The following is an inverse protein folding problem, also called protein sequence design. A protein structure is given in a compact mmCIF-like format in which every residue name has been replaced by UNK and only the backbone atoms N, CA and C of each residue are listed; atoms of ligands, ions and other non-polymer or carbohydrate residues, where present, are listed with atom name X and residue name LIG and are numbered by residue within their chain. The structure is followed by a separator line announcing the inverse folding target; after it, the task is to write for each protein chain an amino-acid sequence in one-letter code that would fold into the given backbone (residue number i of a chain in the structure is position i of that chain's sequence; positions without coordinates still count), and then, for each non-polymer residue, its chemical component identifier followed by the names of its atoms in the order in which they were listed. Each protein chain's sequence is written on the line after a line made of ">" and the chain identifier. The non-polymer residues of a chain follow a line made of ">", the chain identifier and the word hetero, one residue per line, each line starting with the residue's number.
data_IF_083274527510
#
_entry.id   IF_083274527510
#
_cell.length_a   1.000
_cell.length_b   1.000
_cell.length_c   1.000
_cell.angle_alpha   90.00
_cell.angle_beta   90.00
_cell.angle_gamma   90.00
#
_symmetry.space_group_name_H-M   'P 1'
#
loop_
_entity.id
_entity.type
_entity.pdbx_description
1 polymer ?
#
# COMPACT_ATOMS: atom_id res chain seq x y z
N UNK A 1 15.70 15.40 -11.61
CA UNK A 1 15.33 16.78 -12.16
C UNK A 1 14.01 16.87 -11.17
N UNK A 2 14.38 18.26 -10.28
CA UNK A 2 12.87 18.93 -10.00
C UNK A 2 11.56 18.37 -10.69
N UNK A 3 10.74 18.29 -9.83
CA UNK A 3 9.70 18.09 -10.60
C UNK A 3 8.82 19.72 -10.54
N UNK A 4 7.99 20.64 -11.46
CA UNK A 4 6.93 21.55 -11.24
C UNK A 4 6.66 21.64 -10.43
N UNK A 5 5.69 20.49 -9.81
CA UNK A 5 5.01 20.52 -8.53
C UNK A 5 5.62 20.23 -7.15
N UNK A 6 6.74 20.26 -7.03
CA UNK A 6 7.63 20.02 -5.81
C UNK A 6 7.50 21.17 -5.31
N UNK A 7 7.30 21.41 -3.66
CA UNK A 7 6.92 22.37 -3.03
C UNK A 7 8.19 22.52 -2.31
N UNK A 8 9.22 23.53 -2.36
CA UNK A 8 10.18 23.31 -1.16
C UNK A 8 10.40 23.55 0.29
N UNK A 9 10.25 22.58 0.42
CA UNK A 9 10.44 22.51 1.88
C UNK A 9 11.89 23.34 2.37
N UNK A 10 11.87 24.40 3.61
CA UNK A 10 12.65 24.84 4.41
C UNK A 10 13.17 24.07 5.27
N UNK A 11 13.64 23.46 5.93
CA UNK A 11 13.98 22.41 7.16
C UNK A 11 15.10 23.78 7.73
N UNK A 12 14.69 24.37 8.64
CA UNK A 12 15.31 25.52 9.71
C UNK A 12 15.87 25.07 11.12
N UNK A 13 17.32 25.16 11.12
CA UNK A 13 17.26 24.33 12.34
C UNK A 13 19.02 24.95 13.15
N UNK A 14 19.29 25.22 14.22
CA UNK A 14 20.69 25.04 14.93
C UNK A 14 21.41 23.71 14.43
N UNK A 15 21.85 23.79 13.57
CA UNK A 15 22.55 22.22 13.03
C UNK A 15 24.02 22.61 13.63
N UNK A 16 24.22 23.06 14.68
CA UNK A 16 25.91 22.52 15.24
C UNK A 16 26.78 21.38 14.62
N UNK A 17 27.22 21.01 13.50
CA UNK A 17 28.02 20.19 12.91
C UNK A 17 29.62 20.17 13.83
N UNK A 18 29.72 21.08 14.91
CA UNK A 18 30.78 21.22 15.43
C UNK A 18 30.84 22.26 16.47
N UNK A 19 31.86 22.29 17.30
CA UNK A 19 32.10 22.80 18.77
C UNK A 19 31.61 24.11 18.72
N UNK A 20 32.77 24.87 17.42
CA UNK A 20 32.87 25.82 17.24
C UNK A 20 31.38 26.79 16.85
N UNK A 21 30.42 26.06 15.73
CA UNK A 21 29.30 26.37 15.53
C UNK A 21 27.96 26.84 16.54
N UNK A 22 28.60 25.66 17.51
CA UNK A 22 27.74 26.16 19.34
C UNK A 22 28.02 26.69 19.69
N UNK A 23 29.49 27.09 19.89
CA UNK A 23 29.78 28.57 20.59
C UNK A 23 29.52 29.89 19.27
N UNK A 24 29.32 29.59 18.37
CA UNK A 24 28.87 30.58 17.57
C UNK A 24 27.28 30.97 16.95
N UNK A 25 26.28 29.92 17.78
CA UNK A 25 25.29 30.08 17.39
C UNK A 25 24.68 30.40 15.76
N UNK A 26 25.98 29.68 14.95
CA UNK A 26 26.01 30.13 13.35
C UNK A 26 24.30 28.68 13.23
N UNK A 27 23.72 29.31 12.66
CA UNK A 27 21.90 28.76 12.30
C UNK A 27 22.65 28.09 10.57
N UNK A 28 21.99 26.77 10.56
CA UNK A 28 22.09 26.37 9.19
C UNK A 28 21.06 26.09 8.11
N UNK A 29 20.47 26.59 7.34
CA UNK A 29 19.77 26.53 6.79
C UNK A 29 19.59 25.40 5.48
N UNK A 30 18.88 24.13 5.81
CA UNK A 30 18.60 23.29 4.41
C UNK A 30 17.71 23.89 3.98
N UNK A 31 17.84 23.76 2.61
CA UNK A 31 16.20 24.22 1.29
C UNK A 31 16.19 22.48 0.77
N UNK A 32 15.45 21.66 0.87
CA UNK A 32 15.38 20.70 0.00
C UNK A 32 14.06 20.84 -0.99
N UNK A 33 14.35 20.80 -2.34
CA UNK A 33 13.62 21.62 -3.03
C UNK A 33 12.85 19.70 -4.29
N UNK A 34 12.64 18.85 -3.41
CA UNK A 34 12.28 17.59 -3.90
C UNK A 34 11.25 16.62 -2.27
N UNK A 35 9.83 16.84 -2.38
CA UNK A 35 9.20 16.35 -1.49
C UNK A 35 9.29 14.92 -1.24
N UNK A 36 9.76 13.89 -2.25
CA UNK A 36 10.42 12.47 -1.38
C UNK A 36 11.62 12.60 -0.92
N UNK A 37 12.72 13.33 -0.64
CA UNK A 37 14.01 13.47 -0.08
C UNK A 37 13.58 14.26 1.43
N UNK A 38 12.63 15.02 0.98
CA UNK A 38 12.18 15.75 2.41
C UNK A 38 11.72 14.90 3.50
N UNK A 39 10.59 14.22 3.01
CA UNK A 39 9.76 13.09 3.64
C UNK A 39 11.13 12.19 4.26
N UNK A 40 11.77 11.69 3.32
CA UNK A 40 12.97 10.72 3.81
C UNK A 40 13.69 11.29 4.89
N UNK A 41 14.83 12.42 4.58
CA UNK A 41 15.07 13.25 5.27
C UNK A 41 14.28 13.66 6.65
N UNK A 42 13.27 13.92 6.66
CA UNK A 42 12.47 14.51 7.85
C UNK A 42 12.15 12.78 8.86
N UNK A 43 11.62 11.67 8.14
CA UNK A 43 11.79 10.11 8.59
C UNK A 43 13.21 9.90 9.80
N UNK A 44 14.33 9.85 8.49
CA UNK A 44 15.16 9.93 9.44
C UNK A 44 15.96 10.77 10.81
N UNK A 45 15.93 12.25 10.36
CA UNK A 45 16.03 13.35 11.82
C UNK A 45 14.96 12.83 12.91
N UNK A 46 14.19 12.82 12.94
CA UNK A 46 12.95 12.83 13.75
C UNK A 46 13.31 11.20 14.32
N UNK A 47 13.94 10.28 13.32
CA UNK A 47 14.15 8.79 13.93
C UNK A 47 15.56 9.09 15.11
N UNK A 48 16.68 9.89 14.59
CA UNK A 48 17.92 10.30 15.24
C UNK A 48 17.43 11.22 16.41
N UNK A 49 16.50 11.87 16.46
CA UNK A 49 15.97 12.81 17.35
C UNK A 49 15.58 11.64 18.93
N UNK A 50 14.37 10.47 18.23
CA UNK A 50 14.31 9.98 19.45
C UNK A 50 15.31 8.92 20.21
N UNK A 51 16.53 8.31 19.30
CA UNK A 51 17.35 7.85 20.09
C UNK A 51 17.93 8.44 21.05
N UNK A 52 18.35 10.26 20.35
CA UNK A 52 19.14 10.76 21.59
C UNK A 52 18.30 11.32 22.64
N UNK A 53 16.79 11.44 22.36
CA UNK A 53 15.93 11.50 23.81
C UNK A 53 15.60 10.29 24.48
N UNK A 54 16.07 9.46 24.22
CA UNK A 54 15.39 7.62 24.87
C UNK A 54 14.34 7.47 24.57
N UNK A 55 13.82 8.01 23.83
CA UNK A 55 12.74 7.53 23.34
C UNK A 55 12.24 6.66 22.41
N UNK A 56 11.38 5.46 22.27
CA UNK A 56 11.12 4.42 21.72
C UNK A 56 10.40 4.65 20.75
N UNK A 57 9.51 5.58 20.54
CA UNK A 57 8.74 5.84 19.01
C UNK A 57 8.83 7.40 18.85
N UNK A 58 8.99 8.18 17.70
CA UNK A 58 8.24 9.26 17.43
C UNK A 58 6.52 9.31 17.64
N UNK A 59 6.26 10.79 18.22
CA UNK A 59 5.07 10.61 18.52
C UNK A 59 3.96 11.16 17.22
N UNK A 60 3.21 10.22 17.03
CA UNK A 60 2.13 9.78 15.69
C UNK A 60 2.15 11.91 15.30
N UNK A 61 1.81 11.68 13.78
CA UNK A 61 1.72 13.01 13.18
C UNK A 61 -0.17 13.25 13.57
N UNK A 62 -0.51 14.51 13.96
CA UNK A 62 -1.62 15.00 13.97
C UNK A 62 -2.59 14.84 12.60
N UNK A 63 -4.00 13.96 12.79
CA UNK A 63 -4.88 13.50 11.92
C UNK A 63 -6.27 13.70 12.56
N UNK A 64 -6.52 14.71 11.07
CA UNK A 64 -8.25 15.05 11.32
C UNK A 64 -9.28 13.51 11.24
N UNK A 65 -10.14 12.79 11.63
CA UNK A 65 -10.68 11.74 11.63
C UNK A 65 -11.59 12.10 10.59
N UNK A 66 -11.90 13.00 10.14
CA UNK A 66 -13.56 13.41 9.06
C UNK A 66 -12.75 13.85 7.73
N UNK A 67 -11.33 14.07 7.62
CA UNK A 67 -10.77 14.36 6.22
C UNK A 67 -10.50 13.38 5.42
N UNK A 68 -10.29 13.27 4.29
CA UNK A 68 -9.90 12.57 3.02
C UNK A 68 -8.62 12.68 3.14
N UNK A 69 -7.67 11.35 2.81
CA UNK A 69 -6.75 11.72 2.02
C UNK A 69 -6.28 10.81 1.28
N UNK A 70 -4.94 11.59 0.29
CA UNK A 70 -4.38 11.01 -0.55
C UNK A 70 -3.72 9.39 -0.21
N UNK A 71 -3.74 8.28 -1.21
CA UNK A 71 -3.21 7.51 -1.35
C UNK A 71 -1.49 7.86 -1.23
N UNK A 72 -0.58 7.49 -0.74
CA UNK A 72 0.85 8.38 -0.88
C UNK A 72 1.94 6.97 -1.31
N UNK A 73 1.47 5.99 -0.98
CA UNK A 73 2.04 4.83 -1.25
C UNK A 73 1.38 3.59 -0.66
N UNK A 74 1.07 2.28 -1.21
CA UNK A 74 0.76 0.82 -0.85
C UNK A 74 2.41 0.09 -0.78
N UNK A 75 2.58 -0.48 0.40
CA UNK A 75 3.81 -1.78 0.87
C UNK A 75 3.55 -3.02 0.69
N UNK A 76 2.57 -3.19 1.44
CA UNK A 76 2.38 -4.39 1.06
C UNK A 76 0.52 -4.60 1.27
N UNK A 77 -0.22 -5.86 1.61
CA UNK A 77 -1.63 -5.73 1.78
C UNK A 77 -1.95 -5.56 3.30
N UNK A 78 -0.84 -5.49 4.37
CA UNK A 78 -1.22 -4.84 5.37
C UNK A 78 -0.79 -3.55 6.15
N UNK A 79 -0.67 -3.05 5.15
CA UNK A 79 0.43 -1.40 5.47
C UNK A 79 0.42 -0.92 3.75
N UNK A 80 -0.63 0.11 3.94
CA UNK A 80 -0.48 1.30 3.15
C UNK A 80 -0.15 3.09 3.81
N UNK A 81 0.15 3.95 3.12
CA UNK A 81 0.41 5.36 3.59
C UNK A 81 -0.06 6.02 3.11
N UNK A 82 -1.00 6.96 3.79
CA UNK A 82 -1.51 8.28 3.73
C UNK A 82 -0.81 9.81 3.55
N UNK A 83 -1.15 10.78 2.80
CA UNK A 83 -0.76 11.67 2.47
C UNK A 83 -1.15 12.60 3.88
N UNK A 84 0.09 12.92 4.62
CA UNK A 84 -0.41 13.60 6.05
C UNK A 84 -0.21 15.21 5.60
N UNK A 85 0.55 15.31 5.13
CA UNK A 85 1.11 16.54 4.12
C UNK A 85 1.91 16.70 3.14
N UNK A 86 1.83 17.93 2.27
CA UNK A 86 2.59 17.65 1.26
C UNK A 86 3.73 16.63 0.90
N UNK A 87 4.05 15.84 0.01
CA UNK A 87 5.23 15.05 -0.48
C UNK A 87 5.57 13.86 0.90
N UNK A 88 4.81 13.76 2.32
CA UNK A 88 5.01 12.93 3.57
C UNK A 88 3.55 11.76 3.67
N UNK A 89 4.28 10.74 3.37
CA UNK A 89 3.57 9.79 3.79
C UNK A 89 3.36 9.23 5.03
N UNK A 90 2.43 8.58 6.15
CA UNK A 90 2.41 8.33 7.29
C UNK A 90 1.70 7.23 7.10
N UNK A 91 2.27 5.82 7.75
CA UNK A 91 1.54 4.48 7.85
C UNK A 91 0.27 4.12 8.25
N UNK A 92 -0.42 3.38 7.89
CA UNK A 92 -1.94 2.95 7.93
C UNK A 92 -1.96 1.37 8.00
N UNK A 93 -2.35 0.97 8.84
CA UNK A 93 -2.89 -0.81 9.20
C UNK A 93 -3.91 -1.01 9.50
N UNK A 94 -4.27 -1.94 9.48
CA UNK A 94 -6.15 -2.05 10.03
C UNK A 94 -6.35 -2.42 10.93
N UNK A 95 -6.73 -2.00 12.03
CA UNK A 95 -7.30 -2.20 13.17
C UNK A 95 -8.37 -3.07 13.09
N UNK A 96 -8.08 -4.26 13.66
CA UNK A 96 -8.60 -6.00 13.76
C UNK A 96 -8.43 -6.61 12.84
N UNK A 97 -7.84 -6.41 11.45
CA UNK A 97 -7.21 -7.43 10.87
C UNK A 97 -6.40 -7.40 10.57
N UNK A 98 -5.86 -8.95 10.60
CA UNK A 98 -4.43 -9.23 10.24
C UNK A 98 -4.58 -9.80 8.93
N UNK A 99 -4.24 -8.66 7.79
CA UNK A 99 -3.57 -8.86 6.35
C UNK A 99 -2.28 -9.83 6.41
N UNK A 100 -2.43 -11.00 5.54
CA UNK A 100 -0.86 -11.69 5.53
C UNK A 100 0.68 -10.51 4.67
N UNK A 101 1.36 -10.80 5.78
CA UNK A 101 2.37 -9.47 5.07
C UNK A 101 3.73 -10.36 4.23
N UNK A 102 4.33 -9.28 3.18
CA UNK A 102 5.43 -9.86 2.76
C UNK A 102 6.61 -9.27 3.79
N UNK A 103 7.27 -10.01 4.09
CA UNK A 103 9.12 -9.84 4.53
C UNK A 103 9.93 -9.55 3.83
N UNK A 104 10.92 -8.90 3.68
CA UNK A 104 12.31 -8.73 2.82
C UNK A 104 13.26 -9.67 3.02
N UNK A 105 13.32 -10.18 1.70
CA UNK A 105 14.28 -11.42 1.57
C UNK A 105 13.92 -12.54 -0.05
N UNK A 106 14.35 -13.28 -0.16
CA UNK A 106 13.77 -14.00 -1.62
C UNK A 106 12.76 -14.92 -1.26
N UNK A 107 12.98 -15.76 0.26
CA UNK A 107 12.29 -16.50 0.77
C UNK A 107 11.29 -16.15 1.63
N UNK A 108 10.09 -15.36 1.71
CA UNK A 108 9.67 -14.69 2.81
C UNK A 108 8.12 -14.27 2.61
N UNK A 109 7.84 -14.71 1.55
CA UNK A 109 5.99 -14.23 2.17
C UNK A 109 5.50 -14.90 2.65
N UNK A 110 4.10 -14.50 3.55
CA UNK A 110 3.33 -15.26 4.28
C UNK A 110 2.86 -15.62 3.16
N UNK A 111 1.64 -16.95 3.32
CA UNK A 111 1.06 -17.28 2.40
C UNK A 111 0.06 -16.10 2.32
N UNK A 112 -0.81 -16.23 1.05
CA UNK A 112 -1.54 -15.24 0.35
C UNK A 112 -1.55 -13.76 0.52
N UNK A 113 -0.19 -13.38 0.99
CA UNK A 113 0.22 -11.99 0.83
C UNK A 113 0.61 -11.44 -0.41
N UNK A 114 0.78 -11.74 -1.63
CA UNK A 114 1.03 -11.22 -2.76
C UNK A 114 -0.27 -10.64 -3.37
N UNK A 115 -1.32 -11.75 -3.08
CA UNK A 115 -2.56 -11.65 -3.67
C UNK A 115 -3.40 -10.36 -2.73
N UNK A 116 -3.05 -10.12 -1.16
CA UNK A 116 -3.86 -9.33 -0.51
C UNK A 116 -3.00 -7.93 -0.90
N UNK A 117 -1.60 -7.83 -1.59
CA UNK A 117 -1.06 -6.84 -1.57
C UNK A 117 -1.62 -6.05 -3.05
N UNK A 118 -1.84 -6.91 -4.00
CA UNK A 118 -2.08 -6.66 -5.18
C UNK A 118 -3.40 -5.97 -4.78
N UNK A 119 -4.63 -7.15 -4.39
CA UNK A 119 -6.14 -6.86 -3.74
C UNK A 119 -6.05 -5.31 -3.33
N UNK A 120 -4.80 -4.58 -2.50
CA UNK A 120 -5.38 -3.32 -1.95
C UNK A 120 -4.83 -2.88 -2.78
N UNK A 121 -3.76 -2.63 -3.19
CA UNK A 121 -3.05 -2.09 -4.42
C UNK A 121 -4.81 -1.18 -5.48
N UNK A 122 -4.68 -2.14 -5.75
CA UNK A 122 -6.45 -2.26 -7.09
C UNK A 122 -7.15 -1.26 -6.45
N UNK A 123 -8.11 -1.97 -4.83
CA UNK A 123 -9.05 -1.10 -4.47
C UNK A 123 -8.64 0.27 -4.06
N UNK A 124 -7.07 0.63 -3.49
CA UNK A 124 -6.72 2.02 -3.23
C UNK A 124 -6.56 3.28 -4.42
N UNK A 125 -6.20 2.57 -5.29
CA UNK A 125 -5.69 3.09 -6.45
C UNK A 125 -6.63 4.30 -6.88
N UNK A 126 -6.35 5.62 -6.91
CA UNK A 126 -6.98 7.00 -7.44
C UNK A 126 -8.28 6.84 -6.38
N UNK A 127 -8.24 7.08 -4.96
CA UNK A 127 -9.28 6.60 -4.42
C UNK A 127 -8.54 7.36 -2.82
N UNK A 128 -9.28 8.08 -2.17
CA UNK A 128 -8.84 9.23 -1.07
C UNK A 128 -9.75 7.73 0.15
N UNK A 129 -9.06 7.78 1.71
CA UNK A 129 -9.21 7.23 2.86
C UNK A 129 -9.64 8.30 4.06
N UNK A 130 -10.76 7.44 4.69
CA UNK A 130 -10.42 8.17 5.80
C UNK A 130 -10.26 7.08 7.19
N UNK A 131 -9.63 7.67 8.10
CA UNK A 131 -9.03 6.65 9.27
C UNK A 131 -9.80 7.16 10.95
N UNK A 132 -10.02 6.55 11.56
CA UNK A 132 -10.40 6.27 12.38
C UNK A 132 -10.03 5.54 13.46
N UNK A 133 -10.21 5.91 14.93
CA UNK A 133 -9.36 5.37 15.87
C UNK A 133 -10.86 4.39 16.59
N UNK A 134 -10.20 3.33 18.13
CA UNK A 134 -11.33 1.91 17.96
C UNK A 134 -12.39 2.95 18.60
N UNK A 135 -12.51 4.07 19.19
CA UNK A 135 -14.01 5.15 19.36
C UNK A 135 -14.48 5.83 18.36
N UNK A 136 -13.83 5.85 17.20
CA UNK A 136 -13.91 6.71 16.37
C UNK A 136 -13.35 8.52 16.57
N UNK A 137 -12.25 7.98 17.32
CA UNK A 137 -11.29 9.28 18.08
C UNK A 137 -10.11 8.96 16.85
N UNK A 138 -9.21 9.98 17.45
CA UNK A 138 -7.43 9.92 16.81
C UNK A 138 -6.62 8.12 16.85
N UNK A 139 -6.68 7.48 15.70
CA UNK A 139 -6.08 6.35 15.81
C UNK A 139 -4.90 6.31 16.67
N UNK A 140 -4.45 5.11 17.23
CA UNK A 140 -3.31 5.56 18.26
C UNK A 140 -2.35 4.69 16.87
N UNK A 141 -0.86 5.13 17.30
CA UNK A 141 0.38 4.66 16.33
C UNK A 141 1.50 4.02 16.83
N UNK A 142 1.77 2.98 16.39
CA UNK A 142 3.10 1.88 16.45
C UNK A 142 3.56 1.38 15.55
N UNK A 143 4.77 1.59 15.56
CA UNK A 143 5.97 1.05 14.12
C UNK A 143 5.42 1.99 13.38
N UNK A 144 5.87 3.27 13.28
CA UNK A 144 5.09 3.96 12.00
C UNK A 144 4.44 3.80 11.66
N UNK A 145 3.13 3.56 12.21
CA UNK A 145 2.00 3.42 11.88
C UNK A 145 0.77 3.89 12.54
N UNK A 146 -0.49 4.02 11.75
CA UNK A 146 -1.89 4.13 13.01
C UNK A 146 -2.29 3.06 12.67
N UNK A 147 -2.85 2.46 13.77
CA UNK A 147 -3.68 1.65 14.07
C UNK A 147 -4.89 1.85 14.14
N UNK A 148 -5.89 1.75 12.84
CA UNK A 148 -7.06 2.64 12.08
C UNK A 148 -7.90 1.49 11.43
N UNK A 149 -9.81 2.28 11.91
CA UNK A 149 -10.57 1.62 10.73
C UNK A 149 -10.69 2.40 9.79
N UNK A 150 -10.46 1.50 8.58
CA UNK A 150 -10.18 2.74 7.45
C UNK A 150 -11.22 2.49 6.63
N UNK A 151 -12.54 3.93 6.12
CA UNK A 151 -13.13 3.88 5.37
C UNK A 151 -12.73 3.85 4.11
N UNK A 152 -12.78 4.39 2.95
CA UNK A 152 -12.90 4.37 1.72
C UNK A 152 -13.70 4.99 0.48
N UNK A 153 -13.47 6.07 -0.51
CA UNK A 153 -14.38 6.74 -0.84
C UNK A 153 -14.64 4.91 -2.05
N UNK A 154 -15.80 5.45 -2.25
CA UNK A 154 -16.76 4.26 -3.45
C UNK A 154 -17.77 5.06 -4.09
N UNK A 155 -17.90 4.75 -5.51
CA UNK A 155 -19.23 5.14 -5.75
C UNK A 155 -20.63 5.18 -5.63
N UNK A 156 -20.80 4.55 -4.60
CA UNK A 156 -22.52 4.36 -3.29
C UNK A 156 -22.25 4.91 -2.79
N UNK A 157 -20.87 5.42 -2.00
CA UNK A 157 -21.16 6.01 -0.84
C UNK A 157 -19.69 5.13 -0.01
N UNK A 158 -19.25 5.70 1.25
CA UNK A 158 -17.62 5.38 1.88
C UNK A 158 -18.05 3.63 2.28
N UNK A 159 -17.22 2.82 1.95
CA UNK A 159 -16.88 1.64 2.39
C UNK A 159 -15.60 1.21 3.48
N UNK A 160 -16.05 0.33 4.57
CA UNK A 160 -15.26 0.08 5.43
C UNK A 160 -14.24 -0.73 4.43
N UNK A 161 -12.93 -0.60 4.55
CA UNK A 161 -11.59 -1.79 4.24
C UNK A 161 -11.65 -2.72 5.33
N UNK A 162 -11.92 -2.48 5.86
CA UNK A 162 -11.33 -3.57 7.18
C UNK A 162 -12.60 -4.54 7.06
N UNK A 163 -13.71 -4.50 6.95
CA UNK A 163 -14.93 -5.42 6.59
C UNK A 163 -14.97 -5.88 5.17
N UNK A 164 -14.40 -4.86 4.36
CA UNK A 164 -14.61 -5.49 2.80
C UNK A 164 -12.83 -6.99 3.03
N UNK A 165 -11.57 -6.56 3.42
CA UNK A 165 -10.72 -7.32 3.32
C UNK A 165 -11.31 -8.90 4.19
N UNK A 166 -11.81 -8.71 5.02
CA UNK A 166 -12.30 -10.14 6.02
C UNK A 166 -13.29 -10.74 5.25
N UNK A 167 -14.35 -9.71 4.54
CA UNK A 167 -15.50 -10.85 3.80
C UNK A 167 -14.42 -11.36 2.22
N UNK A 168 -14.19 -10.90 1.68
CA UNK A 168 -13.12 -11.15 0.58
C UNK A 168 -11.85 -12.75 0.99
N UNK A 169 -11.43 -12.22 2.25
CA UNK A 169 -10.69 -13.61 2.79
C UNK A 169 -9.61 -13.13 2.46
N UNK A 170 -9.35 -11.86 1.76
CA UNK A 170 -7.78 -11.13 2.23
C UNK A 170 -7.06 -11.00 3.95
N UNK A 171 -8.04 -11.25 5.01
CA UNK A 171 -7.19 -11.15 5.94
C UNK A 171 -8.19 -12.10 7.33
N UNK A 172 -7.14 -12.27 8.17
CA UNK A 172 -7.93 -12.70 9.44
C UNK A 172 -8.14 -11.57 10.39
N UNK A 173 -9.45 -11.88 11.50
CA UNK A 173 -10.03 -11.00 12.62
C UNK A 173 -8.54 -11.30 13.20
N UNK A 174 -8.29 -10.18 13.94
CA UNK A 174 -7.34 -9.85 15.13
C UNK A 174 -8.03 -9.39 16.26
N UNK A 175 -7.47 -9.51 17.65
CA UNK A 175 -8.27 -9.06 18.76
C UNK A 175 -6.56 -8.26 19.84
N UNK A 176 -5.73 -8.26 18.69
CA UNK A 176 -4.77 -7.91 19.50
C UNK A 176 -4.59 -6.79 19.96
N UNK A 177 -5.11 -5.44 19.15
CA UNK A 177 -5.19 -4.15 19.80
C UNK A 177 -6.73 -3.94 19.89
N UNK A 178 -6.91 -2.54 21.28
CA UNK A 178 -8.08 -2.52 21.53
C UNK A 178 -9.02 -1.97 20.64
N UNK A 179 -9.93 -2.82 20.48
CA UNK A 179 -11.38 -2.69 19.38
C UNK A 179 -12.40 -2.22 20.32
N UNK A 180 -13.69 -1.42 19.51
CA UNK A 180 -15.43 -1.47 19.81
C UNK A 180 -15.79 -2.63 19.78
N UNK A 181 -16.31 -3.44 20.96
CA UNK A 181 -16.66 -4.62 21.25
C UNK A 181 -17.74 -4.98 19.74
N UNK A 182 -18.48 -3.64 18.93
CA UNK A 182 -19.54 -4.51 17.79
C UNK A 182 -18.83 -4.60 16.95
N UNK A 183 -17.12 -4.50 16.70
CA UNK A 183 -16.36 -4.06 15.46
C UNK A 183 -16.09 -5.55 15.37
N UNK A 184 -15.31 -6.25 17.26
CA UNK A 184 -14.69 -7.57 17.48
C UNK A 184 -15.89 -8.64 16.86
N UNK A 185 -17.44 -8.03 17.40
CA UNK A 185 -18.13 -9.44 16.67
C UNK A 185 -18.54 -9.51 15.58
N UNK A 186 -18.40 -7.81 14.49
CA UNK A 186 -18.80 -8.31 13.25
C UNK A 186 -17.65 -8.69 12.48
N UNK A 187 -16.54 -8.25 13.17
CA UNK A 187 -15.32 -8.76 12.02
C UNK A 187 -15.33 -10.39 12.13
N UNK A 188 -15.32 -10.60 13.28
CA UNK A 188 -15.74 -12.33 13.33
C UNK A 188 -16.69 -13.16 12.59
N UNK A 189 -17.79 -11.95 12.25
CA UNK A 189 -18.64 -12.83 11.71
C UNK A 189 -18.21 -12.66 9.57
N UNK A 190 -18.22 -11.23 9.58
CA UNK A 190 -17.14 -11.17 8.07
C UNK A 190 -16.40 -12.26 7.50
N UNK A 191 -15.55 -12.98 8.93
CA UNK A 191 -14.27 -14.05 8.90
C UNK A 191 -14.98 -15.09 8.29
N UNK A 192 -15.77 -15.54 9.37
CA UNK A 192 -16.90 -16.99 8.86
C UNK A 192 -17.76 -16.96 7.75
N UNK A 193 -17.92 -15.97 7.17
CA UNK A 193 -18.73 -15.81 5.77
C UNK A 193 -17.66 -16.37 4.97
N UNK A 194 -16.58 -15.80 4.60
CA UNK A 194 -15.36 -15.89 4.31
C UNK A 194 -15.10 -17.29 3.67
N UNK A 195 -14.79 -17.31 4.91
CA UNK A 195 -14.43 -19.15 5.19
C UNK A 195 -15.92 -20.35 4.67
N UNK A 196 -17.06 -19.80 4.80
CA UNK A 196 -18.38 -20.42 4.30
C UNK A 196 -17.96 -20.40 2.92
N UNK A 197 -17.81 -19.47 2.02
CA UNK A 197 -17.93 -19.03 0.76
C UNK A 197 -16.70 -19.45 -0.22
N UNK A 198 -15.48 -20.13 0.76
CA UNK A 198 -14.08 -20.60 0.02
C UNK A 198 -13.60 -18.80 -0.29
N UNK A 199 -13.37 -18.16 -0.10
CA UNK A 199 -13.27 -17.26 -0.42
C UNK A 199 -11.81 -16.80 0.26
N UNK A 200 -10.62 -16.64 -0.79
CA UNK A 200 -9.54 -15.61 -0.54
C UNK A 200 -8.80 -16.81 -0.21
N UNK A 201 -8.09 -16.53 1.01
CA UNK A 201 -7.13 -17.76 2.06
C UNK A 201 -7.77 -18.72 2.50
N UNK A 202 -9.18 -18.83 2.38
CA UNK A 202 -9.86 -19.56 3.07
C UNK A 202 -9.91 -20.87 1.92
N UNK A 203 -9.42 -20.51 0.88
CA UNK A 203 -9.35 -21.88 -0.50
C UNK A 203 -8.32 -22.82 0.18
N UNK A 204 -7.42 -22.40 0.74
CA UNK A 204 -6.44 -23.08 1.52
C UNK A 204 -6.13 -22.90 3.14
N UNK A 205 -7.15 -23.47 3.93
CA UNK A 205 -7.24 -23.03 5.31
C UNK A 205 -6.11 -23.55 6.15
N UNK A 206 -5.45 -24.84 5.73
CA UNK A 206 -4.07 -25.29 6.12
C UNK A 206 -2.62 -24.38 5.55
N UNK A 207 -2.89 -23.77 4.90
CA UNK A 207 -1.31 -22.81 4.39
C UNK A 207 -1.49 -21.27 5.38
N UNK A 208 -3.14 -21.10 5.78
CA UNK A 208 -2.92 -19.37 6.65
C UNK A 208 -1.53 -19.81 7.58
N UNK A 209 -0.67 -18.98 7.74
CA UNK A 209 0.09 -18.25 8.46
C UNK A 209 1.36 -18.94 7.74
N UNK A 210 1.18 -20.24 7.20
CA UNK A 210 2.64 -20.62 6.48
C UNK A 210 3.70 -19.41 5.89
N UNK A 211 4.95 -19.81 5.61
CA UNK A 211 5.82 -18.87 4.91
C UNK A 211 6.09 -19.92 3.52
N UNK A 212 6.11 -18.71 2.52
CA UNK A 212 6.04 -19.38 1.26
C UNK A 212 6.62 -18.59 0.35
N UNK A 213 7.32 -19.08 -0.53
CA UNK A 213 8.18 -18.57 -1.50
C UNK A 213 7.13 -17.51 -2.65
N UNK A 214 7.38 -16.50 -2.67
CA UNK A 214 6.54 -15.55 -3.46
C UNK A 214 6.11 -15.89 -5.10
N UNK A 215 7.30 -16.75 -5.41
CA UNK A 215 7.34 -17.60 -6.94
C UNK A 215 6.28 -18.36 -7.14
N UNK A 216 6.18 -19.45 -5.72
CA UNK A 216 4.71 -20.39 -5.50
C UNK A 216 3.64 -20.23 -5.29
N UNK A 217 3.51 -18.87 -5.01
CA UNK A 217 2.19 -18.31 -4.72
C UNK A 217 1.46 -17.66 -5.49
N UNK A 218 2.08 -17.55 -6.86
CA UNK A 218 1.18 -17.47 -8.34
C UNK A 218 1.57 -18.64 -8.49
N UNK A 219 0.11 -19.36 -8.94
CA UNK A 219 -0.58 -20.76 -9.07
C UNK A 219 0.17 -20.41 -10.58
N UNK A 220 0.82 -20.87 -11.05
CA UNK A 220 1.81 -20.91 -12.20
C UNK A 220 1.52 -22.39 -12.88
N UNK A 221 0.34 -22.66 -13.57
CA UNK A 221 0.30 -24.16 -14.41
C UNK A 221 1.67 -23.31 -15.45
N UNK A 222 2.93 -24.36 -15.18
CA UNK A 222 3.62 -24.35 -16.06
C UNK A 222 4.54 -22.81 -16.39
N UNK A 223 5.66 -22.40 -15.83
CA UNK A 223 6.68 -21.74 -16.13
C UNK A 223 7.17 -21.88 -17.70
N UNK A 224 6.28 -21.79 -18.51
CA UNK A 224 7.71 -21.65 -19.70
C UNK A 224 8.12 -20.40 -19.99
N UNK A 225 9.36 -20.41 -20.24
CA UNK A 225 9.99 -18.95 -20.52
C UNK A 225 9.28 -18.18 -20.74
N UNK A 226 9.60 -17.55 -19.89
CA UNK A 226 8.48 -15.97 -19.76
C UNK A 226 9.44 -15.06 -20.67
N UNK A 227 8.82 -14.83 -21.80
CA UNK A 227 10.52 -14.16 -23.16
C UNK A 227 9.68 -12.41 -23.08
N UNK A 228 10.66 -11.88 -22.34
CA UNK A 228 10.39 -10.27 -22.20
C UNK A 228 10.76 -9.42 -23.52
N UNK A 229 9.86 -8.42 -23.74
CA UNK A 229 8.59 -7.66 -23.46
C UNK A 229 7.57 -8.83 -23.46
N UNK A 230 6.50 -8.32 -22.08
CA UNK A 230 5.44 -9.57 -22.21
C UNK A 230 4.33 -8.50 -23.41
N UNK A 231 3.70 -9.44 -24.67
CA UNK A 231 2.93 -9.14 -25.43
C UNK A 231 1.48 -8.99 -24.83
N UNK A 232 0.83 -7.81 -24.51
CA UNK A 232 -0.63 -7.91 -24.33
C UNK A 232 -1.35 -8.21 -25.06
N UNK A 233 -1.44 -8.25 -25.78
CA UNK A 233 -2.68 -8.86 -27.01
C UNK A 233 -2.52 -9.81 -26.93
N UNK A 234 -1.44 -11.20 -26.20
CA UNK A 234 -1.43 -12.18 -26.45
C UNK A 234 -1.31 -13.33 -24.89
N UNK A 235 -0.29 -12.80 -24.23
CA UNK A 235 -0.12 -13.23 -22.43
C UNK A 235 -1.55 -13.51 -22.39
N UNK A 236 -1.80 -14.38 -20.82
CA UNK A 236 -2.61 -14.81 -20.45
C UNK A 236 -2.67 -14.01 -19.03
N UNK A 237 -3.80 -14.41 -18.04
CA UNK A 237 -3.72 -13.93 -17.32
C UNK A 237 -2.62 -14.28 -16.17
N UNK A 238 -2.03 -15.12 -16.43
CA UNK A 238 -1.10 -15.45 -15.79
C UNK A 238 0.12 -14.83 -15.99
N UNK A 239 0.79 -14.72 -17.47
CA UNK A 239 1.78 -13.75 -18.01
C UNK A 239 1.29 -12.25 -17.34
N UNK A 240 0.44 -11.77 -17.77
CA UNK A 240 -0.23 -10.68 -17.22
C UNK A 240 0.56 -10.22 -15.80
N UNK A 241 0.47 -11.18 -14.77
CA UNK A 241 -0.24 -10.67 -13.52
C UNK A 241 1.64 -10.87 -13.23
N UNK A 242 2.75 -10.91 -14.52
CA UNK A 242 3.96 -10.96 -13.87
C UNK A 242 4.22 -9.57 -13.98
N UNK A 243 3.46 -9.00 -14.82
CA UNK A 243 4.02 -7.21 -14.75
C UNK A 243 3.65 -6.35 -13.21
N UNK A 244 4.33 -5.34 -12.99
CA UNK A 244 4.64 -5.22 -11.97
C UNK A 244 3.51 -4.08 -12.05
N UNK A 245 2.59 -3.86 -10.63
CA UNK A 245 1.47 -3.15 -10.37
C UNK A 245 -0.05 -3.67 -11.31
N UNK A 246 0.37 -5.19 -12.21
CA UNK A 246 -1.04 -5.72 -12.95
C UNK A 246 -1.24 -7.72 -11.93
N UNK A 247 -1.95 -6.95 -11.22
CA UNK A 247 -2.48 -8.56 -10.26
C UNK A 247 -3.60 -8.83 -11.25
N UNK A 248 -4.28 -10.00 -10.23
CA UNK A 248 -5.47 -10.76 -11.00
C UNK A 248 -6.54 -10.34 -11.74
N UNK A 249 -6.97 -8.80 -10.87
CA UNK A 249 -7.89 -8.13 -11.27
C UNK A 249 -7.97 -7.38 -12.41
N UNK A 250 -6.25 -6.73 -12.58
CA UNK A 250 -5.83 -6.14 -14.04
C UNK A 250 -5.81 -6.57 -15.11
N UNK A 251 -5.23 -8.24 -14.91
CA UNK A 251 -5.25 -9.23 -15.81
C UNK A 251 -6.12 -9.45 -16.34
N UNK A 252 -7.30 -9.67 -15.79
CA UNK A 252 -8.99 -9.70 -16.20
C UNK A 252 -9.67 -8.71 -17.03
N UNK A 253 -8.89 -7.56 -16.48
CA UNK A 253 -9.28 -6.26 -17.10
C UNK A 253 -8.70 -6.17 -18.36
N UNK A 254 -7.49 -6.21 -18.69
CA UNK A 254 -6.61 -6.38 -19.69
C UNK A 254 -6.89 -6.87 -20.81
N UNK A 255 -7.41 -8.69 -20.73
CA UNK A 255 -7.79 -9.34 -21.12
C UNK A 255 -9.80 -9.15 -21.54
N UNK A 256 -10.82 -8.69 -20.70
CA UNK A 256 -11.45 -8.01 -20.98
C UNK A 256 -11.24 -7.00 -22.10
N UNK A 257 -11.07 -5.69 -21.63
CA UNK A 257 -10.48 -4.80 -22.65
C UNK A 257 -10.23 -5.04 -24.09
N UNK A 258 -8.84 -6.40 -24.68
CA UNK A 258 -8.82 -6.69 -25.81
C UNK A 258 -10.00 -7.63 -26.35
N UNK A 259 -10.83 -8.00 -25.86
CA UNK A 259 -11.97 -8.99 -26.20
C UNK A 259 -13.14 -7.90 -26.70
N UNK A 260 -13.35 -7.08 -25.57
CA UNK A 260 -14.68 -5.83 -26.23
C UNK A 260 -14.27 -5.10 -27.30
N UNK A 261 -13.07 -4.30 -27.41
CA UNK A 261 -12.58 -3.53 -28.24
C UNK A 261 -11.78 -3.26 -28.70
N UNK A 262 -11.48 -4.81 -29.03
CA UNK A 262 -9.97 -5.64 -30.32
C UNK A 262 -8.80 -5.06 -29.76
N UNK A 263 -7.62 -5.76 -30.19
CA UNK A 263 -6.39 -5.90 -29.66
C UNK A 263 -5.99 -3.81 -29.31
N UNK A 264 -5.34 -3.66 -28.49
CA UNK A 264 -4.19 -2.75 -28.30
C UNK A 264 -3.38 -1.97 -29.50
N UNK A 265 -3.65 -1.76 -29.79
CA UNK A 265 -2.62 -0.93 -31.14
C UNK A 265 -1.39 -0.25 -30.70
N UNK A 266 -1.25 0.07 -29.20
CA UNK A 266 0.09 0.47 -28.29
C UNK A 266 -0.01 0.34 -27.24
N UNK A 267 1.14 0.35 -26.42
CA UNK A 267 1.11 -0.36 -25.25
C UNK A 267 0.42 0.79 -24.41
N UNK A 268 0.55 2.17 -24.91
CA UNK A 268 -0.34 3.16 -24.00
C UNK A 268 -1.51 2.87 -24.17
N UNK A 269 -2.47 2.42 -24.84
CA UNK A 269 -4.08 2.15 -25.08
C UNK A 269 -4.14 1.06 -23.45
N UNK A 270 -3.20 1.09 -22.84
CA UNK A 270 -3.36 0.06 -21.12
C UNK A 270 -4.43 0.79 -20.60
N UNK A 271 -3.75 2.58 -20.65
CA UNK A 271 -4.27 3.63 -20.06
C UNK A 271 -5.88 4.03 -20.27
N UNK A 272 -6.39 3.35 -21.65
CA UNK A 272 -7.99 3.23 -21.48
C UNK A 272 -8.80 2.58 -20.73
N UNK A 273 -7.96 1.58 -19.84
CA UNK A 273 -8.66 0.59 -18.93
C UNK A 273 -8.33 1.34 -17.28
N UNK A 274 -9.90 1.48 -16.72
CA UNK A 274 -10.09 1.92 -15.51
C UNK A 274 -8.78 1.38 -14.55
N UNK A 275 -7.95 2.18 -13.72
CA UNK A 275 -7.08 2.16 -12.81
C UNK A 275 -5.64 1.97 -13.28
N UNK A 276 -5.33 1.96 -14.63
CA UNK A 276 -4.27 2.08 -14.79
C UNK A 276 -3.41 3.47 -15.59
N UNK A 277 -2.89 3.85 -15.14
CA UNK A 277 -2.43 5.64 -14.76
C UNK A 277 -1.47 5.59 -15.23
N UNK A 278 -0.71 6.87 -15.30
CA UNK A 278 0.51 7.40 -15.98
C UNK A 278 1.85 6.67 -15.90
N UNK A 279 1.59 6.22 -14.13
CA UNK A 279 2.82 5.86 -13.40
C UNK A 279 2.74 4.72 -13.80
N UNK A 280 1.53 3.82 -13.58
CA UNK A 280 1.74 2.46 -14.33
C UNK A 280 2.20 2.03 -15.62
N UNK A 281 1.64 2.83 -16.21
CA UNK A 281 1.95 3.19 -17.91
C UNK A 281 4.01 3.12 -17.79
N UNK A 282 4.53 3.99 -16.99
CA UNK A 282 5.77 4.20 -16.93
C UNK A 282 6.66 3.11 -16.67
N UNK A 283 6.27 2.28 -16.06
CA UNK A 283 6.50 0.73 -15.16
C UNK A 283 6.33 -0.12 -16.77
N UNK A 284 5.47 -0.22 -17.04
CA UNK A 284 5.16 -1.18 -18.09
C UNK A 284 5.66 -1.22 -19.99
N UNK A 285 5.81 -0.01 -19.76
CA UNK A 285 6.43 0.69 -21.62
C UNK A 285 7.22 -0.30 -21.79
N UNK A 286 8.71 -0.33 -20.58
CA UNK A 286 10.06 -0.78 -21.31
C UNK A 286 9.87 -2.75 -21.02
N UNK A 287 8.78 -2.96 -20.64
CA UNK A 287 8.53 -4.68 -20.42
C UNK A 287 7.72 -4.78 -21.50
N UNK A 288 6.44 -4.04 -21.88
CA UNK A 288 5.06 -4.99 -22.93
C UNK A 288 5.57 -4.37 -24.20
N UNK A 289 4.99 -5.05 -24.94
CA UNK A 289 4.16 -4.68 -26.52
C UNK A 289 3.21 -5.08 -26.62
N UNK A 290 3.14 -4.72 -28.22
CA UNK A 290 1.35 -4.75 -28.82
C UNK A 290 1.42 -5.80 -29.63
N UNK A 291 2.49 -6.99 -30.69
CA UNK A 291 2.57 -7.36 -32.19
C UNK A 291 1.40 -8.08 -31.84
#
# INVERSE_FOLDING_TARGET
>A
HPDPSDIAVTVAGSYNFSMNAEMNNDENTIIIYSDEITNQFYQDFQGALNRANEESYPPAPPVDTEKWYDIYAITDGSRFEIEIAPGFGYGVRFLGVNVPSIYAGEDSARFYSGAAADYLQNLLEGRKVRIKGYDGDTPDARYNAFQAYVEMEYDNGPISLNKWLLEKGYGTSSVYYRQHSDSVAAFKRYEERARQNNEGIWKNPDKIGSKVLRAEEVDTGNPASVVYPININTADAATLQLLPGIGPAYSERIITYREENGSFKSVDEITNIRGIGPKTLQKLRPITTVE
#
